data_IF_892257357649
#
_entry.id   IF_892257357649
#
_cell.length_a   1.000
_cell.length_b   1.000
_cell.length_c   1.000
_cell.angle_alpha   90.00
_cell.angle_beta   90.00
_cell.angle_gamma   90.00
#
_symmetry.space_group_name_H-M   'P 1'
#
loop_
_entity.id
_entity.type
_entity.pdbx_description
1 polymer ?
#
# COMPACT_ATOMS: atom_id res chain seq x y z
N UNK A 1 -12.11 -21.78 -5.46
CA UNK A 1 -10.66 -20.18 -5.45
C UNK A 1 -11.29 -19.55 -5.78
N UNK A 2 -11.35 -18.55 -5.49
CA UNK A 2 -11.16 -16.68 -5.94
C UNK A 2 -10.50 -16.38 -6.63
N UNK A 3 -11.08 -15.19 -7.62
CA UNK A 3 -10.07 -14.75 -8.90
C UNK A 3 -9.05 -14.08 -8.28
N UNK A 4 -8.02 -13.97 -9.33
CA UNK A 4 -7.39 -12.96 -8.11
C UNK A 4 -7.67 -11.53 -8.28
N UNK A 5 -7.15 -10.81 -7.34
CA UNK A 5 -7.23 -9.11 -7.43
C UNK A 5 -6.60 -8.34 -8.69
N UNK A 6 -7.17 -7.88 -9.28
CA UNK A 6 -6.71 -7.25 -10.13
C UNK A 6 -6.24 -5.53 -9.89
N UNK A 7 -5.28 -5.06 -10.17
CA UNK A 7 -5.18 -3.32 -10.06
C UNK A 7 -3.85 -3.39 -11.08
N UNK A 8 -4.52 -1.54 -11.24
CA UNK A 8 -3.45 -0.91 -12.45
C UNK A 8 -3.03 0.27 -11.57
N UNK A 9 -2.00 1.53 -12.07
CA UNK A 9 -1.55 2.35 -11.82
C UNK A 9 -2.56 3.59 -12.63
N UNK A 10 -3.04 4.70 -12.06
CA UNK A 10 -3.86 5.84 -12.65
C UNK A 10 -3.68 6.32 -14.41
N UNK A 11 -2.56 5.73 -15.23
CA UNK A 11 -2.03 5.49 -16.39
C UNK A 11 -2.57 4.50 -17.13
N UNK A 12 -2.79 3.75 -16.28
CA UNK A 12 -3.39 2.09 -16.84
C UNK A 12 -1.77 1.51 -17.41
N UNK A 13 -0.67 2.23 -17.60
CA UNK A 13 0.75 1.39 -17.92
C UNK A 13 0.96 0.19 -17.26
N UNK A 14 1.24 0.35 -16.50
CA UNK A 14 1.21 -0.90 -14.66
C UNK A 14 0.15 -1.28 -14.31
N UNK A 15 -0.09 -3.18 -14.77
CA UNK A 15 -1.10 -3.87 -14.12
C UNK A 15 -0.78 -5.06 -13.83
N UNK A 16 -1.35 -5.42 -12.38
CA UNK A 16 -0.99 -6.31 -11.52
C UNK A 16 -1.81 -7.32 -11.42
N UNK A 17 -1.35 -8.35 -10.33
CA UNK A 17 -2.89 -9.67 -9.79
C UNK A 17 -1.72 -9.96 -8.40
N UNK A 18 -2.97 -10.07 -7.44
CA UNK A 18 -2.65 -10.39 -6.28
C UNK A 18 -3.49 -12.08 -6.10
N UNK A 19 -2.35 -12.96 -6.31
CA UNK A 19 -3.42 -14.47 -6.09
C UNK A 19 -3.70 -14.85 -5.09
N UNK A 20 -3.06 -14.33 -4.00
CA UNK A 20 -3.92 -14.77 -2.20
C UNK A 20 -4.91 -13.79 -1.99
N UNK A 21 -5.63 -13.66 -0.87
CA UNK A 21 -6.31 -13.14 0.26
C UNK A 21 -5.23 -11.80 0.45
N UNK A 22 -5.75 -10.53 0.49
CA UNK A 22 -4.60 -10.25 1.78
C UNK A 22 -4.49 -10.24 3.32
N UNK A 23 -3.42 -10.43 3.99
CA UNK A 23 -3.88 -11.28 5.58
C UNK A 23 -4.32 -10.73 5.96
N UNK A 24 -3.74 -9.03 6.35
CA UNK A 24 -4.24 -7.79 6.88
C UNK A 24 -4.25 -6.66 6.45
N UNK A 25 -4.99 -5.74 6.61
CA UNK A 25 -5.29 -4.47 5.51
C UNK A 25 -4.94 -3.55 7.11
N UNK A 26 -4.18 -2.21 6.60
CA UNK A 26 -3.89 -1.19 7.51
C UNK A 26 -4.20 0.30 7.04
N UNK A 27 -3.84 1.39 7.76
CA UNK A 27 -4.28 2.22 6.89
C UNK A 27 -2.75 2.96 7.97
N UNK A 28 -2.04 2.80 7.54
CA UNK A 28 -0.51 3.66 7.92
C UNK A 28 -0.16 5.12 7.65
N UNK A 29 0.22 5.78 8.82
CA UNK A 29 0.43 7.27 9.24
C UNK A 29 1.47 8.04 9.15
N UNK A 30 2.72 6.82 9.13
CA UNK A 30 4.01 7.45 9.19
C UNK A 30 4.57 8.35 8.20
N UNK A 31 5.19 9.14 8.79
CA UNK A 31 6.08 9.86 7.75
C UNK A 31 6.48 9.91 6.47
N UNK A 32 6.79 8.24 5.90
CA UNK A 32 6.98 8.07 4.93
C UNK A 32 5.84 8.12 3.62
N UNK A 33 4.75 7.45 4.49
CA UNK A 33 4.03 7.00 4.00
C UNK A 33 2.37 8.34 2.99
N UNK A 34 2.91 9.36 4.31
CA UNK A 34 2.18 10.38 4.45
C UNK A 34 2.91 11.28 2.98
N UNK A 35 4.09 11.21 2.72
CA UNK A 35 5.09 12.05 1.87
C UNK A 35 5.29 11.21 0.59
N UNK A 36 5.27 10.09 0.53
CA UNK A 36 4.70 9.58 -0.86
C UNK A 36 2.99 9.55 -1.31
N UNK A 37 2.07 9.54 -0.51
CA UNK A 37 0.99 9.59 -1.11
C UNK A 37 0.40 11.40 -1.20
N UNK A 38 1.68 12.05 -0.52
CA UNK A 38 0.70 13.66 -0.31
C UNK A 38 -0.57 13.72 0.32
N UNK A 39 -0.79 13.04 1.02
CA UNK A 39 -1.77 13.29 2.21
C UNK A 39 -1.92 12.37 3.34
N UNK A 40 -2.93 11.58 3.80
CA UNK A 40 -3.30 10.98 5.46
C UNK A 40 -2.57 9.92 5.62
N UNK A 41 -1.55 9.53 4.17
CA UNK A 41 -0.36 7.82 4.76
C UNK A 41 -1.02 7.35 3.40
N UNK A 42 -1.24 5.94 4.15
CA UNK A 42 -1.42 4.60 2.75
C UNK A 42 -2.10 4.12 3.17
N UNK A 43 -3.16 3.09 2.41
CA UNK A 43 -4.00 2.44 2.88
C UNK A 43 -3.60 0.68 1.99
N UNK A 44 -3.55 0.07 2.65
CA UNK A 44 -2.84 -1.21 1.95
C UNK A 44 -2.83 -2.71 2.89
N UNK A 45 -3.17 -3.66 1.92
CA UNK A 45 -3.32 -5.08 2.32
C UNK A 45 -1.70 -5.60 2.32
N UNK A 46 -1.47 -6.46 3.22
CA UNK A 46 -0.29 -7.16 3.04
C UNK A 46 -0.11 -8.74 2.59
N UNK A 47 0.47 -9.04 1.61
CA UNK A 47 0.49 -10.30 1.26
C UNK A 47 1.99 -11.06 0.74
N UNK A 48 2.51 -12.07 0.43
CA UNK A 48 3.51 -12.64 0.03
C UNK A 48 3.55 -12.46 -1.41
N UNK A 49 5.10 -11.64 -1.07
CA UNK A 49 5.86 -10.98 -1.96
C UNK A 49 5.51 -11.84 -4.01
N UNK A 50 5.57 -13.21 -3.57
CA UNK A 50 5.09 -14.16 -4.59
C UNK A 50 3.86 -14.35 -4.94
N UNK A 51 3.24 -13.96 -4.29
CA UNK A 51 1.40 -13.76 -4.61
C UNK A 51 1.71 -12.54 -6.08
N UNK A 52 2.24 -11.79 -5.66
CA UNK A 52 2.19 -10.49 -6.84
C UNK A 52 2.43 -10.34 -7.95
N UNK A 53 1.99 -10.63 -8.92
CA UNK A 53 2.69 -10.82 -10.31
C UNK A 53 2.41 -9.67 -11.11
N UNK A 54 3.32 -8.62 -11.30
CA UNK A 54 3.36 -7.76 -12.42
C UNK A 54 2.72 -8.23 -13.83
N UNK A 55 1.63 -8.20 -13.90
CA UNK A 55 1.33 -8.76 -16.04
C UNK A 55 1.68 -7.63 -16.54
N UNK A 56 2.01 -6.42 -16.24
CA UNK A 56 2.17 -6.00 -17.84
C UNK A 56 2.97 -4.46 -17.15
N UNK A 57 3.29 -3.85 -17.85
CA UNK A 57 4.10 -2.67 -17.48
C UNK A 57 5.22 -2.78 -16.27
N UNK A 58 5.99 -3.84 -15.94
CA UNK A 58 7.48 -3.58 -15.37
C UNK A 58 7.95 -3.07 -15.59
N UNK A 59 8.39 -2.69 -16.61
CA UNK A 59 9.70 -1.47 -16.90
C UNK A 59 9.36 -0.31 -16.14
N UNK A 60 8.26 0.18 -16.17
CA UNK A 60 7.50 1.61 -15.98
C UNK A 60 7.75 1.71 -13.83
N UNK A 61 8.04 0.66 -13.33
CA UNK A 61 7.91 0.59 -12.45
C UNK A 61 9.51 1.16 -11.59
N UNK A 62 9.11 1.60 -10.80
CA UNK A 62 10.23 2.36 -10.24
C UNK A 62 10.37 2.44 -8.34
N UNK A 63 11.37 2.42 -7.61
CA UNK A 63 11.41 2.05 -6.13
C UNK A 63 12.05 3.05 -5.73
N UNK A 64 12.00 3.68 -4.48
CA UNK A 64 13.17 4.66 -3.87
C UNK A 64 12.18 3.92 -2.17
N UNK A 65 14.12 3.39 -1.61
CA UNK A 65 14.31 3.31 -0.24
C UNK A 65 14.22 4.38 0.20
N UNK A 66 13.71 4.82 1.59
CA UNK A 66 13.87 5.82 2.57
C UNK A 66 15.23 5.35 3.18
N UNK A 67 16.21 5.97 3.95
CA UNK A 67 16.79 5.91 5.14
C UNK A 67 15.92 5.51 5.84
N UNK A 68 15.99 4.32 6.75
CA UNK A 68 15.86 3.94 7.77
C UNK A 68 14.72 3.55 7.65
N UNK A 69 14.04 2.81 6.22
CA UNK A 69 12.46 2.42 5.73
C UNK A 69 12.54 1.50 4.56
N UNK A 70 11.68 1.00 4.23
CA UNK A 70 11.35 -0.15 3.24
C UNK A 70 11.03 0.77 1.73
N UNK A 71 11.17 0.06 0.99
CA UNK A 71 11.12 0.24 -0.33
C UNK A 71 9.73 0.67 -0.71
N UNK A 72 9.64 1.68 -1.43
CA UNK A 72 8.41 2.34 -2.26
C UNK A 72 8.41 2.18 -3.45
N UNK A 73 7.43 1.52 -3.99
CA UNK A 73 7.31 1.61 -5.53
C UNK A 73 6.59 2.18 -6.37
N UNK A 74 6.34 2.78 -7.49
CA UNK A 74 5.57 3.35 -7.79
C UNK A 74 5.53 3.55 -9.46
N UNK A 75 4.46 3.76 -10.83
CA UNK A 75 4.46 3.75 -11.50
C UNK A 75 5.64 5.28 -11.93
N UNK A 76 6.55 5.15 -13.02
CA UNK A 76 7.22 6.14 -13.31
C UNK A 76 6.53 7.14 -14.03
N UNK A 77 5.34 6.63 -15.56
CA UNK A 77 4.93 7.56 -15.99
C UNK A 77 3.83 8.55 -15.03
N UNK A 78 2.90 7.91 -14.22
CA UNK A 78 1.93 8.56 -13.53
C UNK A 78 2.22 9.04 -12.09
N UNK A 79 3.41 8.32 -11.55
CA UNK A 79 3.43 8.58 -9.90
C UNK A 79 2.54 7.36 -8.94
N UNK A 80 1.33 6.94 -9.37
CA UNK A 80 0.76 5.95 -8.88
C UNK A 80 1.84 5.08 -7.68
N UNK A 81 1.74 5.57 -6.69
CA UNK A 81 2.11 4.69 -5.54
C UNK A 81 1.65 3.09 -5.43
N UNK A 82 2.21 1.93 -6.01
CA UNK A 82 1.94 0.87 -5.80
C UNK A 82 1.73 -0.35 -4.88
N UNK A 83 3.13 -0.29 -4.45
CA UNK A 83 3.76 -1.39 -3.30
C UNK A 83 4.99 -0.55 -2.87
N UNK A 84 4.73 -1.57 -1.13
CA UNK A 84 5.74 -0.91 0.11
C UNK A 84 6.19 -1.98 0.42
N UNK A 85 6.45 -2.07 1.76
CA UNK A 85 7.14 -3.01 2.21
C UNK A 85 8.68 -4.20 1.97
N UNK A 86 8.91 -3.65 1.01
CA UNK A 86 10.14 -4.14 0.39
C UNK A 86 10.55 -4.47 -0.94
N UNK A 87 9.42 -4.85 -1.54
CA UNK A 87 9.08 -4.98 -2.33
C UNK A 87 9.78 -4.67 -3.63
N UNK A 88 10.06 -5.53 -4.68
CA UNK A 88 10.34 -7.23 -4.75
C UNK A 88 11.00 -7.67 -4.14
N UNK A 89 12.18 -7.68 -2.80
CA UNK A 89 13.05 -8.03 -2.31
C UNK A 89 12.51 -8.69 -0.79
N UNK A 90 11.44 -8.25 -0.51
CA UNK A 90 11.22 -8.98 0.58
C UNK A 90 9.89 -10.10 0.83
N UNK A 91 9.87 -10.72 1.91
CA UNK A 91 9.31 -11.97 1.71
C UNK A 91 7.42 -11.51 1.56
N UNK A 92 7.61 -10.75 2.68
CA UNK A 92 5.67 -10.04 1.98
C UNK A 92 6.07 -8.61 2.06
N UNK A 93 5.02 -8.27 1.35
CA UNK A 93 4.84 -6.89 0.92
C UNK A 93 3.38 -5.78 0.95
N UNK A 94 3.53 -4.40 0.81
CA UNK A 94 2.45 -3.62 0.77
C UNK A 94 1.80 -3.71 -0.49
N UNK A 95 0.54 -3.78 -0.38
CA UNK A 95 -0.17 -3.07 -1.61
C UNK A 95 -1.09 -2.46 -1.79
N UNK A 96 -1.11 -1.11 -2.65
CA UNK A 96 -2.02 -0.05 -1.92
C UNK A 96 -3.53 -0.83 -2.31
N UNK A 97 -4.20 0.07 -1.57
CA UNK A 97 -5.79 -0.86 -2.24
C UNK A 97 -6.39 0.32 -3.02
N UNK A 98 -6.18 1.92 -3.46
CA UNK A 98 -6.58 2.30 -4.02
C UNK A 98 -6.04 1.72 -5.50
N UNK A 99 -5.32 0.85 -5.97
CA UNK A 99 -4.99 0.24 -7.29
C UNK A 99 -5.81 -0.58 -7.59
N UNK A 100 -6.92 -1.03 -6.50
CA UNK A 100 -8.25 -1.91 -7.29
C UNK A 100 -9.17 -1.38 -7.17
N UNK A 101 -9.35 0.44 -7.76
CA UNK A 101 -10.47 1.04 -7.72
C UNK A 101 -11.57 1.32 -6.70
N UNK A 102 -12.46 2.05 -6.98
CA UNK A 102 -13.70 2.34 -6.12
C UNK A 102 -14.53 1.25 -5.42
N UNK A 103 -14.80 0.21 -6.22
CA UNK A 103 -15.61 -0.74 -5.92
C UNK A 103 -14.69 -1.90 -4.77
N UNK A 104 -13.95 -1.72 -4.80
CA UNK A 104 -12.98 -2.51 -4.01
C UNK A 104 -13.32 -2.31 -2.33
N UNK A 105 -13.91 -3.29 -1.84
CA UNK A 105 -14.26 -2.89 -0.85
C UNK A 105 -13.88 -3.63 0.95
N UNK A 106 -12.63 -3.91 0.32
CA UNK A 106 -11.77 -4.64 1.70
C UNK A 106 -11.20 -3.16 2.41
N UNK A 107 -11.42 -2.96 3.81
CA UNK A 107 -11.54 -2.14 4.40
C UNK A 107 -10.19 -2.07 5.75
N UNK A 108 -9.63 -0.93 5.53
CA UNK A 108 -8.57 -1.58 6.81
C UNK A 108 -9.34 -1.55 8.14
N UNK A 109 -7.92 -2.85 8.68
CA UNK A 109 -8.33 -3.07 9.97
C UNK A 109 -7.87 -2.73 11.07
N UNK A 110 -7.06 -1.51 10.98
CA UNK A 110 -6.91 -0.69 11.85
C UNK A 110 -5.80 0.70 11.71
N UNK A 111 -5.12 1.62 12.77
CA UNK A 111 -4.45 2.95 12.11
C UNK A 111 -3.35 2.13 13.00
N UNK A 112 -2.15 1.98 11.95
CA UNK A 112 -0.42 2.21 12.37
C UNK A 112 0.12 3.52 12.25
N UNK A 113 0.84 3.45 13.17
CA UNK A 113 1.98 4.49 13.35
C UNK A 113 1.13 5.87 13.74
N UNK A 114 0.37 6.01 14.59
CA UNK A 114 -0.93 7.11 15.41
C UNK A 114 0.14 8.12 15.73
N UNK A 115 1.75 7.50 16.13
CA UNK A 115 2.35 8.41 16.98
C UNK A 115 2.62 9.41 16.02
N UNK A 116 2.64 9.53 14.80
CA UNK A 116 3.17 10.26 14.06
C UNK A 116 1.83 11.15 13.06
N UNK A 117 0.63 11.02 13.61
CA UNK A 117 -0.53 11.90 13.00
C UNK A 117 0.03 13.08 12.92
N UNK A 118 -0.58 14.02 11.78
CA UNK A 118 0.42 15.43 11.97
C UNK A 118 -0.72 16.27 12.48
N UNK A 119 -0.29 17.50 12.64
CA UNK A 119 -0.91 18.36 13.13
C UNK A 119 -2.26 18.94 12.61
N UNK A 120 -1.87 18.84 11.13
CA UNK A 120 -3.39 18.75 10.48
C UNK A 120 -4.26 17.72 9.92
N UNK A 121 -3.97 17.03 10.62
CA UNK A 121 -4.43 15.39 9.99
C UNK A 121 -5.62 15.40 11.53
N UNK A 122 -6.84 14.59 10.91
CA UNK A 122 -7.85 14.53 11.46
C UNK A 122 -8.05 13.18 11.55
N UNK A 123 -7.78 12.48 12.70
CA UNK A 123 -8.03 10.58 12.23
C UNK A 123 -10.16 10.86 12.64
N UNK A 124 -10.15 10.23 11.93
CA UNK A 124 -11.75 9.41 11.72
C UNK A 124 -11.95 8.73 13.05
N UNK A 125 -13.46 8.55 13.67
CA UNK A 125 -13.83 8.24 14.55
C UNK A 125 -14.56 7.32 13.88
N UNK A 126 -13.82 5.95 13.88
CA UNK A 126 -14.41 4.93 13.24
C UNK A 126 -13.96 3.72 14.02
N UNK A 127 -13.71 3.39 15.13
CA UNK A 127 -13.96 2.64 15.86
C UNK A 127 -12.56 1.80 16.13
N UNK A 128 -11.52 1.93 15.14
CA UNK A 128 -10.95 0.98 14.39
C UNK A 128 -9.25 1.05 15.59
N UNK A 129 -9.16 -0.26 15.87
CA UNK A 129 -7.48 -0.03 16.57
C UNK A 129 -6.68 1.04 16.26
N UNK A 130 -6.00 1.48 17.33
CA UNK A 130 -5.40 2.81 16.52
C UNK A 130 -3.82 2.36 17.21
N UNK A 131 -2.37 1.73 16.81
CA UNK A 131 -1.45 1.56 17.15
C UNK A 131 -0.25 2.89 17.04
N UNK A 132 0.79 3.04 18.35
CA UNK A 132 1.21 4.10 18.15
C UNK A 132 2.43 3.75 17.23
N UNK A 133 2.84 2.17 17.09
CA UNK A 133 4.16 1.50 15.82
C UNK A 133 3.16 0.70 15.00
N UNK A 134 3.26 -0.47 15.05
CA UNK A 134 2.75 -1.49 14.51
C UNK A 134 1.94 -2.33 15.72
N UNK A 135 0.68 -3.14 14.48
CA UNK A 135 -0.30 -3.53 14.93
C UNK A 135 0.23 -5.19 15.66
N UNK A 136 0.59 -5.42 16.56
CA UNK A 136 1.72 -6.60 17.26
C UNK A 136 0.90 -7.35 18.08
#
# INVERSE_FOLDING_TARGET
MTEPLQGSCLCGGVRFEVTEPFSYTTHCHCDFCKRISGGYGTVSGRASTSAIRVVQGAELLRSFTPEGGSAKTFCSTCGSNLFGGGWPESESSSVRLAAFGLEFDRKPEAHTFVRSVAAWEILPDDGLPRYEIRAT
#
